data_IF_924354197188
#
_entry.id   IF_924354197188
#
_cell.length_a   1.000
_cell.length_b   1.000
_cell.length_c   1.000
_cell.angle_alpha   90.00
_cell.angle_beta   90.00
_cell.angle_gamma   90.00
#
_symmetry.space_group_name_H-M   'P 1'
#
loop_
_entity.id
_entity.type
_entity.pdbx_description
1 polymer ?
#
# COMPACT_ATOMS: atom_id res chain seq x y z
N UNK A 1 26.40 -15.70 42.96
CA UNK A 1 24.65 -15.81 42.71
C UNK A 1 25.13 -15.72 40.76
N UNK A 2 24.97 -16.60 39.83
CA UNK A 2 25.21 -16.55 38.54
C UNK A 2 25.21 -15.93 37.77
N UNK A 3 26.58 -15.86 36.85
CA UNK A 3 26.38 -15.17 35.33
C UNK A 3 24.96 -15.49 34.82
N UNK A 4 24.90 -14.52 33.68
CA UNK A 4 24.12 -14.88 32.37
C UNK A 4 24.56 -14.77 31.17
N UNK A 5 25.29 -15.32 30.55
CA UNK A 5 26.60 -14.76 29.76
C UNK A 5 25.54 -15.28 28.03
N UNK A 6 25.42 -14.65 27.32
CA UNK A 6 25.18 -14.75 25.93
C UNK A 6 24.02 -14.28 25.55
N UNK A 7 23.68 -13.83 23.64
CA UNK A 7 24.79 -13.76 23.00
C UNK A 7 24.44 -12.54 21.50
N UNK A 8 25.27 -12.47 21.28
CA UNK A 8 25.61 -11.80 19.91
C UNK A 8 24.99 -12.70 18.34
N UNK A 9 24.17 -11.99 18.15
CA UNK A 9 23.68 -12.52 16.30
C UNK A 9 23.45 -11.44 15.26
N UNK A 10 24.34 -11.07 15.15
CA UNK A 10 24.45 -10.37 13.57
C UNK A 10 23.47 -10.27 12.62
N UNK A 11 21.99 -9.70 12.79
CA UNK A 11 20.96 -10.23 11.65
C UNK A 11 20.22 -8.82 11.11
N UNK A 12 20.99 -8.53 9.83
CA UNK A 12 20.50 -6.94 9.60
C UNK A 12 18.56 -7.34 9.15
N UNK A 13 18.41 -6.48 9.66
CA UNK A 13 16.92 -5.95 9.51
C UNK A 13 16.70 -4.69 9.65
N UNK A 14 17.15 -3.50 8.93
CA UNK A 14 17.17 -2.37 9.01
C UNK A 14 15.70 -1.26 9.12
N UNK A 15 15.45 -0.37 10.44
CA UNK A 15 14.49 0.85 10.26
C UNK A 15 13.31 0.23 10.80
N UNK A 16 13.09 0.27 12.26
CA UNK A 16 11.39 0.71 12.52
C UNK A 16 11.60 2.10 13.55
N UNK A 17 12.77 2.55 13.66
CA UNK A 17 13.16 3.62 14.46
C UNK A 17 13.06 4.59 13.34
N UNK A 18 12.07 5.54 13.36
CA UNK A 18 11.70 6.80 13.25
C UNK A 18 10.33 7.22 11.65
N UNK A 19 9.70 7.69 12.58
CA UNK A 19 9.17 8.65 12.12
C UNK A 19 7.44 8.55 12.97
N UNK A 20 7.45 9.16 14.33
CA UNK A 20 6.43 9.20 14.98
C UNK A 20 6.84 10.84 15.59
N UNK A 21 7.76 11.34 15.01
CA UNK A 21 7.59 12.66 15.32
C UNK A 21 6.94 13.88 14.38
N UNK A 22 6.48 13.69 14.99
CA UNK A 22 5.14 15.33 15.15
C UNK A 22 6.07 16.31 15.47
N UNK A 23 6.57 16.97 14.67
CA UNK A 23 7.19 17.95 14.62
C UNK A 23 6.77 19.36 13.23
N UNK A 24 6.21 19.98 13.68
CA UNK A 24 5.85 21.61 12.85
C UNK A 24 4.95 21.38 11.38
N UNK A 25 3.99 21.52 12.08
CA UNK A 25 3.28 22.34 11.60
C UNK A 25 2.44 22.42 9.59
N UNK A 26 2.79 21.31 9.22
CA UNK A 26 2.15 21.16 7.87
C UNK A 26 1.13 20.15 7.55
N UNK A 27 0.33 19.78 7.20
CA UNK A 27 -0.54 18.44 6.99
C UNK A 27 -0.05 17.39 7.47
N UNK A 28 -0.43 16.19 7.07
CA UNK A 28 -0.01 14.75 7.61
C UNK A 28 0.48 13.84 5.78
N UNK A 29 0.11 15.14 5.08
CA UNK A 29 -0.51 15.07 3.21
C UNK A 29 0.99 14.20 2.73
N UNK A 30 2.29 14.67 3.38
CA UNK A 30 3.49 13.91 2.45
C UNK A 30 3.70 12.88 2.77
N UNK A 31 3.55 12.46 4.19
CA UNK A 31 3.75 11.34 5.26
C UNK A 31 2.78 9.92 4.56
N UNK A 32 1.41 10.11 4.26
CA UNK A 32 0.26 9.77 4.06
C UNK A 32 0.54 9.39 2.49
N UNK A 33 1.04 9.55 1.61
CA UNK A 33 1.55 9.98 -0.01
C UNK A 33 2.99 8.63 -0.30
N UNK A 34 3.78 9.60 1.01
CA UNK A 34 4.87 8.51 0.31
C UNK A 34 4.27 6.72 1.28
N UNK A 35 3.25 6.84 2.25
CA UNK A 35 3.04 5.61 2.62
C UNK A 35 2.34 4.71 1.23
N UNK A 36 1.51 5.74 0.57
CA UNK A 36 0.22 5.03 -0.54
C UNK A 36 1.31 4.75 -1.52
N UNK A 37 2.58 5.67 -1.72
CA UNK A 37 3.00 5.27 -3.10
C UNK A 37 3.65 3.70 -2.83
N UNK A 38 4.70 3.84 -1.77
CA UNK A 38 5.00 2.47 -1.23
C UNK A 38 4.02 1.15 -1.06
N UNK A 39 2.63 1.40 -0.66
CA UNK A 39 1.55 0.04 -0.97
C UNK A 39 1.56 -0.25 -2.00
N UNK A 40 1.35 0.84 -3.52
CA UNK A 40 1.03 0.72 -4.88
C UNK A 40 2.55 0.03 -5.29
N UNK A 41 3.82 -0.05 -4.60
CA UNK A 41 4.91 -0.59 -5.31
C UNK A 41 5.01 -2.01 -4.73
N UNK A 42 4.58 -2.69 -3.34
CA UNK A 42 4.19 -3.64 -3.26
C UNK A 42 3.14 -4.39 -3.81
N UNK A 43 1.84 -3.58 -4.04
CA UNK A 43 0.86 -4.34 -4.52
C UNK A 43 1.26 -4.62 -6.34
N UNK A 44 1.90 -3.77 -6.81
CA UNK A 44 2.41 -3.86 -8.47
C UNK A 44 3.38 -5.08 -8.49
N UNK A 45 4.38 -4.74 -7.64
CA UNK A 45 5.70 -6.22 -7.43
C UNK A 45 4.45 -7.57 -7.39
N UNK A 46 3.88 -7.79 -6.50
CA UNK A 46 3.04 -8.68 -6.16
C UNK A 46 2.40 -9.31 -7.00
N UNK A 47 1.55 -8.35 -8.02
CA UNK A 47 0.84 -8.85 -8.99
C UNK A 47 1.63 -9.31 -10.51
N UNK A 48 2.54 -8.66 -10.67
CA UNK A 48 3.83 -8.84 -11.06
C UNK A 48 4.71 -10.33 -11.50
N UNK A 49 4.72 -10.54 -9.80
CA UNK A 49 5.64 -11.97 -9.64
C UNK A 49 4.60 -13.10 -9.56
N UNK A 50 3.67 -12.95 -9.28
CA UNK A 50 2.46 -14.13 -9.47
C UNK A 50 2.07 -14.50 -11.10
N UNK A 51 1.96 -16.02 -11.12
CA UNK A 51 1.47 -16.44 -12.39
C UNK A 51 0.36 -16.17 -12.55
N UNK A 52 0.20 -15.75 -14.38
CA UNK A 52 -1.18 -15.16 -14.71
C UNK A 52 -2.05 -16.04 -14.80
N UNK A 53 -2.02 -17.33 -13.95
CA UNK A 53 -3.25 -18.68 -13.72
C UNK A 53 -4.05 -18.01 -12.37
N UNK A 54 -2.66 -17.41 -11.64
CA UNK A 54 -3.37 -17.34 -10.08
C UNK A 54 -3.82 -16.04 -10.00
N UNK A 55 -5.18 -16.31 -9.97
CA UNK A 55 -6.45 -15.23 -10.23
C UNK A 55 -6.66 -14.98 -8.33
N UNK A 56 -6.34 -16.04 -7.82
CA UNK A 56 -6.76 -16.35 -6.47
C UNK A 56 -6.12 -14.97 -5.79
N UNK A 57 -4.19 -15.40 -5.65
CA UNK A 57 -2.99 -14.68 -5.45
C UNK A 57 -3.28 -13.10 -5.87
N UNK A 58 -3.33 -12.83 -6.93
CA UNK A 58 -4.03 -11.74 -7.75
C UNK A 58 -5.22 -10.88 -6.84
N UNK A 59 -6.78 -11.30 -6.67
CA UNK A 59 -7.52 -10.79 -6.04
C UNK A 59 -6.55 -10.95 -4.86
N UNK A 60 -6.35 -11.55 -3.60
CA UNK A 60 -6.02 -11.40 -2.17
C UNK A 60 -4.68 -9.77 -2.20
N UNK A 61 -3.97 -9.75 -3.53
CA UNK A 61 -3.26 -8.34 -3.42
C UNK A 61 -3.73 -7.40 -3.61
N UNK A 62 -4.79 -7.42 -4.26
CA UNK A 62 -5.90 -6.18 -4.78
C UNK A 62 -6.61 -5.67 -3.37
N UNK A 63 -7.00 -6.61 -2.68
CA UNK A 63 -7.91 -6.90 -1.43
C UNK A 63 -6.87 -6.40 -0.32
N UNK A 64 -5.98 -6.70 -0.36
CA UNK A 64 -4.50 -6.07 0.55
C UNK A 64 -4.46 -4.73 0.50
N UNK A 65 -4.07 -3.96 -1.09
CA UNK A 65 -4.06 -2.90 -0.96
C UNK A 65 -5.26 -1.84 -1.27
N UNK A 66 -6.39 -2.06 -1.54
CA UNK A 66 -7.50 -1.64 -1.08
C UNK A 66 -7.54 -1.53 0.27
N UNK A 67 -7.70 -2.60 1.03
CA UNK A 67 -7.56 -2.09 2.78
C UNK A 67 -6.28 -1.08 3.01
N UNK A 68 -5.53 -1.41 2.13
CA UNK A 68 -4.07 -0.27 3.08
C UNK A 68 -4.48 0.84 2.76
N UNK A 69 -5.42 1.15 1.52
CA UNK A 69 -5.82 2.83 0.94
C UNK A 69 -6.75 3.04 1.56
N UNK A 70 -7.67 2.37 2.30
CA UNK A 70 -8.92 2.97 3.29
C UNK A 70 -8.19 3.07 4.56
N UNK A 71 -7.57 2.10 5.06
CA UNK A 71 -6.45 2.30 5.98
C UNK A 71 -5.86 4.22 5.83
N UNK A 72 -5.01 4.23 5.40
CA UNK A 72 -4.81 5.59 4.67
C UNK A 72 -5.40 6.93 4.52
N UNK A 73 -6.68 6.57 3.72
CA UNK A 73 -7.47 7.77 3.62
C UNK A 73 -8.02 8.08 4.94
N UNK A 74 -8.64 7.02 5.98
CA UNK A 74 -8.90 7.67 7.74
C UNK A 74 -8.13 8.07 8.35
N UNK A 75 -6.41 8.13 7.70
CA UNK A 75 -5.21 8.74 8.41
C UNK A 75 -5.60 10.09 7.94
N UNK A 76 -5.40 10.64 6.61
CA UNK A 76 -5.27 11.42 5.82
C UNK A 76 -6.40 12.67 6.19
N UNK A 77 -6.02 13.93 6.55
CA UNK A 77 -6.43 15.36 6.99
C UNK A 77 -6.73 15.69 5.43
N UNK A 78 -6.07 15.55 4.60
CA UNK A 78 -6.57 16.66 3.23
C UNK A 78 -7.38 15.85 2.50
N UNK A 79 -8.80 16.35 2.71
CA UNK A 79 -9.84 15.61 1.84
C UNK A 79 -9.91 15.15 0.03
N UNK A 80 -9.00 16.06 -0.23
CA UNK A 80 -8.78 15.35 -1.60
C UNK A 80 -7.91 14.74 -1.98
N UNK A 81 -6.63 13.87 -0.73
CA UNK A 81 -5.68 13.04 -0.69
C UNK A 81 -6.96 11.75 -0.19
N UNK A 82 -7.74 12.28 0.71
CA UNK A 82 -8.48 11.07 1.68
C UNK A 82 -9.53 10.68 0.36
N UNK A 83 -10.34 11.51 -0.90
CA UNK A 83 -11.21 11.00 -1.69
C UNK A 83 -10.03 10.45 -2.58
N UNK A 84 -9.20 10.65 -2.93
CA UNK A 84 -8.04 9.49 -4.03
C UNK A 84 -7.99 8.15 -3.70
N UNK A 85 -7.32 8.39 -1.99
CA UNK A 85 -7.15 7.19 -1.83
C UNK A 85 -8.50 6.18 -1.37
N UNK A 86 -9.80 6.86 -1.14
CA UNK A 86 -11.07 5.88 -1.16
C UNK A 86 -11.29 5.63 -2.63
N UNK A 87 -11.38 6.32 -3.64
CA UNK A 87 -11.41 5.55 -4.99
C UNK A 87 -10.36 4.35 -5.32
N UNK A 88 -8.94 4.85 -4.89
CA UNK A 88 -8.26 3.57 -5.48
C UNK A 88 -8.59 2.36 -4.77
N UNK A 89 -9.22 2.42 -3.32
CA UNK A 89 -9.37 1.03 -2.77
C UNK A 89 -10.62 0.85 -3.42
N UNK A 90 -11.60 1.04 -3.50
CA UNK A 90 -13.15 0.70 -4.26
C UNK A 90 -12.32 0.30 -6.04
N UNK A 91 -11.79 0.83 -6.63
CA UNK A 91 -11.18 0.55 -8.03
C UNK A 91 -10.08 -0.85 -7.47
N UNK A 92 -9.93 -1.26 -6.50
CA UNK A 92 -9.02 -2.51 -6.36
C UNK A 92 -10.19 -3.39 -6.00
N UNK A 93 -11.02 -2.96 -5.37
CA UNK A 93 -12.17 -4.12 -4.92
C UNK A 93 -12.56 -4.66 -6.15
N UNK A 94 -12.96 -3.75 -7.41
CA UNK A 94 -13.56 -3.86 -8.07
C UNK A 94 -12.71 -4.94 -8.85
N UNK A 95 -11.50 -4.63 -9.29
CA UNK A 95 -10.67 -5.49 -9.63
C UNK A 95 -10.15 -6.55 -9.03
N UNK A 96 -10.48 -6.76 -7.59
CA UNK A 96 -10.53 -7.99 -6.96
C UNK A 96 -11.76 -9.05 -7.24
N UNK A 97 -13.00 -8.42 -7.69
CA UNK A 97 -14.09 -9.17 -7.71
C UNK A 97 -14.37 -9.39 -9.49
N UNK A 98 -13.39 -8.88 -10.02
CA UNK A 98 -13.35 -9.13 -11.89
C UNK A 98 -12.69 -10.30 -11.97
N UNK A 99 -11.74 -10.56 -11.23
CA UNK A 99 -10.90 -11.47 -11.20
C UNK A 99 -11.39 -13.02 -11.02
N UNK A 100 -12.51 -12.82 -9.94
CA UNK A 100 -13.96 -14.40 -10.04
C UNK A 100 -14.45 -14.42 -10.79
N UNK A 101 -14.64 -13.64 -11.91
CA UNK A 101 -15.57 -13.98 -13.21
C UNK A 101 -14.50 -14.20 -14.39
N UNK A 102 -12.99 -14.36 -13.81
CA UNK A 102 -12.10 -14.37 -14.71
C UNK A 102 -11.39 -12.87 -15.94
N UNK A 103 -12.02 -12.00 -15.48
CA UNK A 103 -11.55 -10.69 -16.03
C UNK A 103 -10.34 -10.23 -15.36
N UNK A 104 -8.86 -9.59 -15.95
CA UNK A 104 -8.04 -9.51 -15.40
C UNK A 104 -7.93 -7.72 -16.17
N UNK A 105 -8.58 -7.58 -17.16
CA UNK A 105 -8.36 -6.18 -17.19
C UNK A 105 -8.42 -4.90 -16.32
N UNK A 106 -9.63 -4.93 -15.68
CA UNK A 106 -9.82 -4.31 -14.62
C UNK A 106 -8.29 -4.10 -13.79
N UNK A 107 -7.79 -5.27 -13.08
CA UNK A 107 -6.37 -5.45 -12.66
C UNK A 107 -5.20 -4.82 -13.18
N UNK A 108 -5.15 -4.88 -14.59
CA UNK A 108 -4.34 -4.32 -15.39
C UNK A 108 -4.06 -2.66 -15.44
N UNK A 109 -5.27 -2.68 -15.14
CA UNK A 109 -5.70 -0.86 -15.73
C UNK A 109 -5.56 -0.13 -14.06
N UNK A 110 -5.86 -0.66 -13.01
CA UNK A 110 -5.34 -0.52 -12.06
C UNK A 110 -3.90 0.16 -11.71
N UNK A 111 -2.84 -1.67 -12.09
CA UNK A 111 -1.52 -1.41 -11.65
C UNK A 111 -0.91 0.00 -13.20
N UNK A 112 -1.72 0.16 -13.87
CA UNK A 112 -1.23 1.50 -14.65
C UNK A 112 -1.55 2.86 -14.64
N UNK A 113 -2.81 2.68 -13.86
CA UNK A 113 -3.52 4.08 -14.10
C UNK A 113 -3.09 4.74 -12.02
N UNK A 114 -2.97 3.64 -11.05
CA UNK A 114 -2.58 4.16 -9.79
C UNK A 114 -1.63 5.24 -10.00
N UNK A 115 -0.42 5.21 -10.60
CA UNK A 115 1.04 5.61 -10.47
C UNK A 115 0.60 7.32 -10.05
N UNK A 116 -0.49 7.63 -11.65
CA UNK A 116 -0.79 9.28 -11.56
C UNK A 116 -1.65 9.88 -11.00
N UNK A 117 -2.59 8.62 -10.43
CA UNK A 117 -3.59 9.08 -9.37
C UNK A 117 -3.04 9.49 -8.45
N UNK A 118 -2.30 8.59 -7.67
CA UNK A 118 -1.68 8.95 -6.52
C UNK A 118 -0.69 10.44 -6.45
N UNK A 119 0.10 10.48 -7.71
CA UNK A 119 0.81 11.64 -7.99
C UNK A 119 0.31 12.74 -7.80
N UNK A 120 -0.87 12.87 -8.57
CA UNK A 120 -2.09 14.05 -8.76
C UNK A 120 -2.79 14.41 -7.54
N UNK A 121 -3.01 13.27 -6.44
CA UNK A 121 -3.16 13.34 -4.96
C UNK A 121 -2.53 14.05 -4.29
N UNK A 122 -1.72 13.85 -4.23
CA UNK A 122 0.26 14.04 -3.45
C UNK A 122 0.52 15.48 -4.18
N UNK A 123 0.40 15.96 -5.23
CA UNK A 123 0.96 17.10 -5.38
C UNK A 123 0.03 18.51 -4.87
#
# INVERSE_FOLDING_TARGET
MGNVTGIVLAGTCATLLLTGCGLIGGGNKDTICQQATVAFDRFASSVRSAPPTDKARWKQSADAFAARMDALAGQAEDAKLKKALQDESADARTAGSALATGDAAPLQRLVTATPARVGAACA
#
